data_IF_845905657617
#
_entry.id   IF_845905657617
#
_cell.length_a   1.000
_cell.length_b   1.000
_cell.length_c   1.000
_cell.angle_alpha   90.00
_cell.angle_beta   90.00
_cell.angle_gamma   90.00
#
_symmetry.space_group_name_H-M   'P 1'
#
loop_
_entity.id
_entity.type
_entity.pdbx_description
1 polymer ?
#
# COMPACT_ATOMS: atom_id res chain seq x y z
N UNK A 1 -0.60 7.78 -4.43
CA UNK A 1 -1.90 8.18 -4.92
C UNK A 1 -2.42 8.37 -6.10
N UNK A 2 -2.86 7.67 -7.32
CA UNK A 2 -3.83 8.25 -8.34
C UNK A 2 -4.87 8.87 -7.85
N UNK A 3 -5.19 10.35 -8.70
CA UNK A 3 -6.51 10.83 -8.38
C UNK A 3 -7.35 10.30 -9.64
N UNK A 4 -8.51 10.00 -9.57
CA UNK A 4 -9.44 10.51 -10.80
C UNK A 4 -10.65 11.09 -10.79
N UNK A 5 -10.53 12.30 -11.58
CA UNK A 5 -11.05 13.83 -11.10
C UNK A 5 -12.13 13.52 -12.13
N UNK A 6 -12.96 13.33 -12.47
CA UNK A 6 -14.14 14.00 -13.52
C UNK A 6 -14.46 13.23 -14.53
N UNK A 7 -15.98 13.15 -14.88
CA UNK A 7 -16.36 12.39 -16.43
C UNK A 7 -16.67 12.76 -17.32
N UNK A 8 -15.47 13.62 -17.99
CA UNK A 8 -15.11 14.15 -19.09
C UNK A 8 -13.54 14.73 -18.92
N UNK A 9 -12.14 13.65 -18.57
CA UNK A 9 -11.20 14.49 -19.12
C UNK A 9 -10.17 13.64 -18.28
N UNK A 10 -9.30 12.98 -18.76
CA UNK A 10 -8.15 12.27 -18.07
C UNK A 10 -7.15 13.57 -18.17
N UNK A 11 -6.69 13.36 -16.55
CA UNK A 11 -6.16 14.57 -15.68
C UNK A 11 -5.46 13.70 -14.26
N UNK A 12 -4.21 12.91 -15.02
CA UNK A 12 -3.53 11.92 -14.04
C UNK A 12 -2.41 12.62 -13.57
N UNK A 13 -3.23 13.21 -12.73
CA UNK A 13 -2.12 13.91 -11.40
C UNK A 13 -1.43 12.64 -10.55
N UNK A 14 0.00 12.71 -10.26
CA UNK A 14 0.76 11.92 -9.67
C UNK A 14 0.64 12.72 -8.03
N UNK A 15 0.43 12.57 -6.96
CA UNK A 15 0.56 12.87 -5.60
C UNK A 15 1.28 12.16 -5.05
N UNK A 16 2.44 12.66 -4.75
CA UNK A 16 3.58 12.27 -3.74
C UNK A 16 3.14 12.90 -2.49
N UNK A 17 2.72 12.07 -1.25
CA UNK A 17 2.58 11.73 0.03
C UNK A 17 3.43 11.03 0.78
N UNK A 18 3.69 11.50 1.72
CA UNK A 18 4.03 10.85 3.05
C UNK A 18 3.15 9.69 3.62
N UNK A 19 3.28 9.07 3.64
CA UNK A 19 2.58 7.77 4.87
C UNK A 19 3.46 7.17 5.65
N UNK A 20 3.57 6.97 7.23
CA UNK A 20 4.55 7.01 7.74
C UNK A 20 4.40 5.96 8.87
N UNK A 21 4.64 4.47 8.78
CA UNK A 21 4.58 3.31 9.29
C UNK A 21 6.03 3.13 9.55
N UNK A 22 6.68 3.44 9.96
CA UNK A 22 8.27 2.82 10.82
C UNK A 22 9.57 3.54 10.63
N UNK A 23 10.17 3.83 11.19
CA UNK A 23 11.41 5.02 12.11
C UNK A 23 12.74 4.55 11.20
N UNK A 24 12.77 3.97 10.40
CA UNK A 24 14.38 3.99 9.55
C UNK A 24 14.44 3.57 8.23
N UNK A 25 13.16 3.86 7.33
CA UNK A 25 13.28 3.54 5.73
C UNK A 25 11.89 3.81 5.16
N UNK A 26 12.25 5.74 5.04
CA UNK A 26 10.97 6.31 4.53
C UNK A 26 10.97 6.74 3.25
N UNK A 27 11.31 5.40 2.29
CA UNK A 27 11.17 5.52 0.93
C UNK A 27 10.76 6.35 0.00
N UNK A 28 10.03 7.41 0.06
CA UNK A 28 9.62 8.15 -0.85
C UNK A 28 10.37 9.49 -0.67
N UNK A 29 10.81 10.19 0.55
CA UNK A 29 11.71 11.24 0.29
C UNK A 29 12.90 11.15 1.03
N UNK A 30 13.86 9.81 1.05
CA UNK A 30 14.76 9.80 0.44
C UNK A 30 15.11 9.54 -0.91
N UNK A 31 16.34 10.34 -0.73
CA UNK A 31 16.86 10.94 -2.14
C UNK A 31 16.67 9.63 -3.58
N UNK A 32 17.06 8.33 -3.16
CA UNK A 32 16.89 7.04 -3.79
C UNK A 32 15.40 7.03 -4.56
N UNK A 33 14.53 7.03 -4.20
CA UNK A 33 12.95 7.30 -3.94
C UNK A 33 12.30 8.06 -4.69
N UNK A 34 13.02 9.42 -4.45
CA UNK A 34 12.55 10.61 -5.04
C UNK A 34 13.06 10.43 -6.43
N UNK A 35 14.15 10.21 -6.63
CA UNK A 35 14.87 9.98 -8.07
C UNK A 35 14.14 8.94 -8.63
N UNK A 36 13.88 7.49 -8.29
CA UNK A 36 13.05 6.81 -8.89
C UNK A 36 11.59 7.18 -9.45
N UNK A 37 11.03 8.13 -8.83
CA UNK A 37 9.50 8.57 -9.12
C UNK A 37 9.67 9.76 -10.26
N UNK A 38 10.85 10.26 -10.07
CA UNK A 38 10.77 11.65 -10.87
C UNK A 38 11.44 11.06 -11.97
N UNK A 39 12.22 9.99 -12.39
CA UNK A 39 12.59 9.03 -13.43
C UNK A 39 11.13 8.50 -14.05
N UNK A 40 10.32 8.11 -13.47
CA UNK A 40 9.02 7.20 -14.04
C UNK A 40 8.42 8.32 -14.60
N UNK A 41 8.09 9.11 -13.77
CA UNK A 41 7.69 10.51 -14.03
C UNK A 41 7.41 11.25 -15.61
N UNK A 42 9.14 11.27 -15.44
CA UNK A 42 9.97 11.87 -16.80
C UNK A 42 9.72 10.52 -17.88
N UNK A 43 9.95 9.39 -18.03
CA UNK A 43 9.29 8.49 -18.69
C UNK A 43 8.06 8.39 -19.18
N UNK A 44 6.63 8.82 -18.51
CA UNK A 44 5.73 9.16 -18.36
C UNK A 44 5.43 10.28 -19.61
N UNK A 45 5.05 9.76 -20.99
CA UNK A 45 4.44 10.37 -21.76
C UNK A 45 3.34 11.23 -22.15
N UNK A 46 2.67 10.81 -21.33
CA UNK A 46 1.11 11.49 -20.91
C UNK A 46 0.96 11.83 -19.95
N UNK A 47 2.24 12.30 -18.95
CA UNK A 47 1.91 12.99 -17.60
C UNK A 47 1.90 14.81 -17.91
N UNK A 48 0.98 15.41 -17.07
CA UNK A 48 -0.01 16.54 -17.38
C UNK A 48 0.56 17.37 -16.17
N UNK A 49 0.72 16.62 -15.08
CA UNK A 49 1.25 17.34 -13.73
C UNK A 49 1.39 16.07 -12.89
N UNK A 50 2.81 16.65 -12.16
CA UNK A 50 3.39 16.02 -10.80
C UNK A 50 3.53 17.19 -9.58
N UNK A 51 3.02 16.61 -8.36
CA UNK A 51 3.07 17.78 -7.24
C UNK A 51 3.83 16.95 -6.16
N UNK A 52 4.76 17.48 -5.56
CA UNK A 52 5.58 17.22 -4.58
C UNK A 52 4.76 17.57 -3.66
N UNK A 53 4.39 17.13 -2.54
CA UNK A 53 3.75 17.44 -1.01
C UNK A 53 5.19 17.18 -0.29
N UNK A 54 5.41 18.56 0.32
CA UNK A 54 6.20 18.63 1.32
C UNK A 54 6.17 19.84 2.51
N UNK A 55 6.34 20.23 3.41
CA UNK A 55 5.84 20.96 4.83
C UNK A 55 6.51 22.43 4.81
N UNK A 56 5.88 23.01 5.99
CA UNK A 56 6.50 23.80 6.57
C UNK A 56 7.47 23.98 7.27
N UNK A 57 8.05 22.48 7.77
CA UNK A 57 9.14 21.92 8.47
C UNK A 57 10.34 22.40 8.07
N UNK A 58 10.18 22.41 6.39
CA UNK A 58 11.10 23.22 5.33
C UNK A 58 12.14 24.64 6.27
N UNK A 59 11.02 25.39 6.48
CA UNK A 59 11.43 26.87 7.03
C UNK A 59 12.62 26.88 8.48
N UNK A 60 11.95 26.02 8.79
CA UNK A 60 12.43 25.82 10.25
C UNK A 60 12.96 27.15 11.05
N UNK A 61 13.86 27.74 11.41
CA UNK A 61 14.21 29.13 11.79
C UNK A 61 13.98 29.96 10.91
N UNK A 62 13.47 29.91 9.44
CA UNK A 62 13.40 30.89 8.59
C UNK A 62 12.22 31.46 8.69
N UNK A 63 11.49 32.92 7.79
CA UNK A 63 10.58 33.35 7.25
C UNK A 63 9.58 32.23 6.73
N UNK A 64 8.22 32.08 6.98
CA UNK A 64 7.62 31.15 6.45
C UNK A 64 7.18 31.39 5.08
N UNK A 65 7.61 32.18 4.29
CA UNK A 65 6.99 32.44 2.67
C UNK A 65 7.90 31.85 1.50
N UNK A 66 7.32 31.34 0.34
CA UNK A 66 7.64 30.74 -0.51
C UNK A 66 9.44 31.19 -0.68
N UNK A 67 9.73 32.50 -1.08
CA UNK A 67 10.92 32.75 -1.19
C UNK A 67 12.25 32.81 -0.20
N UNK A 68 11.54 32.36 0.86
CA UNK A 68 12.76 32.69 2.40
C UNK A 68 13.58 31.54 1.78
N UNK A 69 14.71 31.86 2.44
CA UNK A 69 16.08 30.88 2.66
C UNK A 69 15.09 29.21 3.48
N UNK A 70 15.78 28.23 3.09
CA UNK A 70 15.16 27.27 4.32
C UNK A 70 16.15 26.82 5.02
N UNK A 71 15.98 26.26 6.65
CA UNK A 71 16.70 25.95 7.78
C UNK A 71 15.63 25.32 8.82
N UNK A 72 15.78 23.86 7.91
CA UNK A 72 15.19 22.75 8.86
C UNK A 72 16.10 22.40 9.58
N UNK A 73 15.39 22.15 11.05
CA UNK A 73 15.68 22.04 12.22
C UNK A 73 15.76 20.34 12.83
N UNK A 74 14.94 19.60 11.78
CA UNK A 74 14.75 18.08 12.16
C UNK A 74 15.30 17.71 10.89
N UNK A 75 15.32 16.05 10.84
CA UNK A 75 15.70 15.30 9.74
C UNK A 75 14.69 15.33 8.88
N UNK A 76 13.37 15.25 8.80
CA UNK A 76 12.02 15.55 8.32
C UNK A 76 12.17 16.86 6.91
N UNK A 77 12.66 17.80 7.68
CA UNK A 77 12.48 18.88 7.07
C UNK A 77 13.88 19.20 6.38
N UNK A 78 14.90 18.18 6.57
CA UNK A 78 15.91 18.68 5.70
C UNK A 78 15.67 17.47 4.63
N UNK A 79 14.82 16.00 4.58
CA UNK A 79 14.95 15.54 3.76
C UNK A 79 13.78 15.84 2.68
N UNK A 80 12.92 16.57 3.25
CA UNK A 80 11.74 18.01 2.18
C UNK A 80 12.59 18.31 1.74
N UNK A 81 12.96 19.37 1.99
CA UNK A 81 13.56 20.11 1.23
C UNK A 81 14.55 19.68 0.49
N UNK A 82 15.66 18.25 0.26
CA UNK A 82 16.51 17.86 -0.47
C UNK A 82 15.31 17.32 -1.45
N UNK A 83 14.15 16.86 -1.39
CA UNK A 83 12.91 16.46 -2.35
C UNK A 83 12.80 17.55 -2.97
N UNK A 84 12.88 19.17 -2.41
CA UNK A 84 12.39 20.25 -3.24
C UNK A 84 13.63 20.55 -4.31
N UNK A 85 14.62 20.04 -4.08
CA UNK A 85 15.50 20.91 -4.41
C UNK A 85 15.99 19.69 -5.38
N UNK A 86 15.90 18.47 -5.43
CA UNK A 86 15.39 17.34 -6.71
C UNK A 86 14.79 17.88 -7.73
N UNK A 87 13.33 17.95 -7.25
CA UNK A 87 12.33 18.52 -8.04
C UNK A 87 12.76 19.45 -9.00
N UNK A 88 13.10 20.35 -8.38
CA UNK A 88 13.60 21.42 -9.08
C UNK A 88 14.27 21.44 -10.40
N UNK A 89 15.47 20.81 -9.76
CA UNK A 89 16.46 19.42 -11.06
C UNK A 89 16.06 19.66 -11.85
N UNK A 90 14.94 18.56 -12.06
CA UNK A 90 13.91 17.72 -12.62
C UNK A 90 13.15 18.60 -13.79
N UNK A 91 12.62 19.54 -13.26
CA UNK A 91 11.94 20.22 -13.82
C UNK A 91 12.75 21.48 -14.56
N UNK A 92 14.21 22.27 -14.10
CA UNK A 92 15.15 22.40 -15.01
C UNK A 92 15.73 21.94 -16.08
N UNK A 93 16.02 20.40 -15.85
CA UNK A 93 16.77 20.02 -16.86
C UNK A 93 15.82 18.68 -18.06
N UNK A 94 14.77 18.60 -17.07
CA UNK A 94 13.64 17.84 -18.14
C UNK A 94 12.09 18.24 -18.55
N UNK A 95 11.90 19.57 -18.27
CA UNK A 95 10.79 20.22 -18.22
C UNK A 95 9.33 19.65 -17.71
N UNK A 96 10.20 18.88 -17.01
CA UNK A 96 8.90 17.59 -16.41
C UNK A 96 7.57 19.01 -15.70
N UNK A 97 6.47 18.52 -15.64
CA UNK A 97 5.42 19.83 -15.09
C UNK A 97 5.36 19.61 -13.50
N UNK A 98 5.89 20.37 -12.86
CA UNK A 98 5.92 20.24 -11.32
C UNK A 98 5.75 20.96 -11.03
N UNK A 99 5.08 21.34 -9.56
CA UNK A 99 4.05 21.84 -8.98
C UNK A 99 5.05 21.05 -7.26
N UNK A 100 5.32 22.52 -6.41
CA UNK A 100 5.86 21.80 -5.07
C UNK A 100 4.85 22.98 -4.11
N UNK A 101 3.73 21.93 -3.04
CA UNK A 101 3.26 22.47 -1.84
C UNK A 101 4.06 22.02 -0.65
N UNK A 102 4.04 23.15 0.25
CA UNK A 102 4.14 23.24 1.57
C UNK A 102 3.01 22.76 2.66
N UNK A 103 2.40 22.19 2.77
CA UNK A 103 1.55 21.87 3.46
C UNK A 103 1.81 22.50 5.18
N UNK A 104 0.80 22.80 6.09
CA UNK A 104 0.66 23.12 7.10
C UNK A 104 1.55 22.16 8.16
N UNK A 105 2.01 21.62 8.76
CA UNK A 105 2.07 20.48 9.70
C UNK A 105 1.12 19.31 9.91
N UNK A 106 0.11 20.62 10.64
CA UNK A 106 -0.98 19.95 11.31
C UNK A 106 -1.80 19.47 10.64
N UNK A 107 -1.99 18.74 9.31
CA UNK A 107 -3.23 18.31 9.10
C UNK A 107 -4.15 17.64 9.50
N UNK A 108 -5.62 17.95 9.58
CA UNK A 108 -6.58 17.46 10.52
C UNK A 108 -7.77 16.59 9.92
N UNK A 109 -7.97 15.74 10.22
CA UNK A 109 -8.98 15.05 9.62
C UNK A 109 -10.05 14.20 10.55
N UNK A 110 -11.05 14.12 10.51
CA UNK A 110 -12.34 13.94 11.62
C UNK A 110 -11.96 14.29 13.04
N UNK A 111 -11.66 15.51 13.30
CA UNK A 111 -11.06 15.52 14.25
C UNK A 111 -9.87 15.16 15.23
N UNK A 112 -8.90 14.39 14.17
CA UNK A 112 -7.44 14.05 14.50
C UNK A 112 -6.61 14.29 13.42
N UNK A 113 -5.16 14.65 14.47
CA UNK A 113 -4.31 14.96 13.54
C UNK A 113 -3.67 13.71 12.60
N UNK A 114 -3.76 14.08 11.31
CA UNK A 114 -3.11 12.94 10.43
C UNK A 114 -2.01 12.28 10.93
N UNK A 115 -0.69 13.33 11.40
CA UNK A 115 -0.05 13.02 11.69
C UNK A 115 0.68 13.01 12.95
N UNK A 116 0.95 12.83 13.83
CA UNK A 116 0.70 13.39 15.33
C UNK A 116 2.33 13.75 15.39
N UNK A 117 3.07 12.63 14.77
CA UNK A 117 4.99 12.99 15.09
C UNK A 117 5.60 13.91 14.68
N UNK A 118 4.67 15.07 13.91
CA UNK A 118 4.77 16.44 13.60
C UNK A 118 4.38 17.04 14.49
N UNK A 119 4.08 17.18 16.10
CA UNK A 119 3.87 17.70 17.10
C UNK A 119 5.11 17.74 18.00
N UNK A 120 5.68 16.36 17.27
CA UNK A 120 7.10 16.65 17.97
C UNK A 120 8.26 17.43 17.63
N UNK A 121 9.25 17.48 18.51
CA UNK A 121 10.44 18.49 17.26
C UNK A 121 10.75 19.92 18.24
N UNK A 122 10.09 20.09 19.69
CA UNK A 122 10.95 21.13 19.81
C UNK A 122 10.04 22.90 19.28
N UNK A 123 9.24 22.74 18.48
CA UNK A 123 8.46 23.99 17.65
C UNK A 123 7.42 24.27 19.08
N UNK A 124 7.18 25.68 19.32
CA UNK A 124 6.07 26.00 20.26
C UNK A 124 4.79 26.01 19.55
N UNK A 125 4.65 26.06 18.28
CA UNK A 125 3.35 26.61 17.75
C UNK A 125 2.85 25.44 16.70
N UNK A 126 1.95 25.10 15.81
CA UNK A 126 1.33 24.66 14.81
C UNK A 126 0.12 25.14 14.00
N UNK A 127 1.04 25.19 12.66
CA UNK A 127 -0.31 25.67 11.73
C UNK A 127 -1.22 24.22 11.45
N UNK A 128 -2.93 24.36 11.59
CA UNK A 128 -3.33 23.66 11.08
C UNK A 128 -4.27 24.11 9.72
N UNK A 129 -4.82 22.94 9.55
CA UNK A 129 -5.69 22.73 8.13
C UNK A 129 -6.40 21.36 8.05
N UNK A 130 -7.77 21.72 7.67
CA UNK A 130 -8.30 20.58 7.27
C UNK A 130 -8.20 20.08 6.34
N UNK A 131 -8.03 18.07 6.23
CA UNK A 131 -7.74 17.36 4.89
C UNK A 131 -8.38 17.75 3.97
N UNK A 132 -9.96 18.58 3.64
CA UNK A 132 -10.45 19.20 2.52
C UNK A 132 -10.01 20.22 1.67
N UNK A 133 -9.34 21.16 2.69
CA UNK A 133 -8.64 21.96 2.31
C UNK A 133 -6.91 21.53 1.36
N UNK A 134 -6.19 21.11 2.16
CA UNK A 134 -5.60 20.13 2.22
C UNK A 134 -5.71 19.98 0.45
N UNK A 135 -6.87 18.82 0.17
CA UNK A 135 -6.76 18.69 -0.95
C UNK A 135 -7.48 19.32 -2.11
N UNK A 136 -8.15 20.12 -1.55
CA UNK A 136 -8.30 21.37 -2.51
C UNK A 136 -7.28 21.68 -3.18
N UNK A 137 -6.55 22.34 -2.65
CA UNK A 137 -5.25 23.43 -2.48
C UNK A 137 -4.44 22.35 -3.40
N UNK A 138 -4.05 21.37 -3.34
CA UNK A 138 -2.95 20.41 -3.71
C UNK A 138 -3.62 20.33 -5.31
N UNK A 139 -5.30 20.26 -5.38
CA UNK A 139 -5.09 19.85 -6.80
C UNK A 139 -5.71 21.28 -7.54
N UNK A 140 -5.75 22.14 -6.90
CA UNK A 140 -5.60 23.52 -7.84
C UNK A 140 -3.96 23.79 -8.07
N UNK A 141 -3.26 23.27 -6.96
CA UNK A 141 -1.57 23.69 -7.78
C UNK A 141 -1.34 22.59 -8.93
N UNK A 142 -2.10 21.26 -9.00
CA UNK A 142 -1.87 20.37 -9.89
C UNK A 142 -2.54 21.20 -11.12
N UNK A 143 -3.14 21.67 -11.08
CA UNK A 143 -3.66 22.53 -12.38
C UNK A 143 -2.82 23.58 -12.86
N UNK A 144 -1.84 24.09 -12.07
CA UNK A 144 -0.60 24.97 -12.16
C UNK A 144 0.74 24.65 -12.19
N UNK A 145 0.70 23.27 -12.07
CA UNK A 145 2.51 22.53 -12.25
C UNK A 145 3.37 22.53 -13.54
N UNK A 146 4.40 23.79 -13.37
CA UNK A 146 4.38 24.00 -15.01
C UNK A 146 6.45 24.32 -14.76
N UNK A 147 6.33 24.94 -13.49
CA UNK A 147 7.97 25.78 -13.14
C UNK A 147 8.64 25.18 -12.09
N UNK A 148 8.37 24.28 -11.08
CA UNK A 148 8.47 23.54 -9.79
C UNK A 148 8.25 24.93 -8.65
N UNK A 149 6.99 25.85 -8.93
CA UNK A 149 6.93 26.51 -7.83
C UNK A 149 6.12 26.28 -7.06
N UNK A 150 6.55 26.58 -5.70
CA UNK A 150 6.41 26.49 -4.33
C UNK A 150 4.83 27.36 -4.12
N UNK A 151 3.99 26.82 -3.05
CA UNK A 151 2.88 27.23 -3.00
C UNK A 151 2.87 26.24 -1.48
N UNK A 152 2.82 27.19 -0.80
CA UNK A 152 2.35 27.10 0.59
C UNK A 152 0.62 27.23 1.00
N UNK A 153 0.35 25.80 1.97
CA UNK A 153 -1.20 25.40 1.81
C UNK A 153 -1.04 25.68 3.78
N UNK A 154 -1.97 26.32 3.93
CA UNK A 154 -1.92 26.28 5.86
C UNK A 154 -3.30 27.41 6.14
N UNK A 155 -3.72 27.04 7.29
CA UNK A 155 -5.30 27.51 7.92
C UNK A 155 -4.59 29.40 8.07
N UNK A 156 -5.47 29.82 8.39
CA UNK A 156 -5.31 31.81 9.13
C UNK A 156 -4.62 31.46 10.34
N UNK A 157 -4.71 30.60 11.29
CA UNK A 157 -4.21 30.54 12.68
C UNK A 157 -3.23 29.70 12.95
N UNK A 158 -2.34 29.41 14.04
CA UNK A 158 -1.30 28.88 14.42
C UNK A 158 -2.13 28.80 16.44
N UNK A 159 -1.80 27.78 16.66
CA UNK A 159 -2.07 26.93 17.89
C UNK A 159 -0.99 26.36 18.94
N UNK A 160 -0.85 26.34 20.00
CA UNK A 160 0.24 25.89 20.84
C UNK A 160 0.22 24.31 20.55
N UNK A 161 1.61 23.71 20.78
CA UNK A 161 1.52 22.30 20.71
C UNK A 161 0.96 21.75 21.67
N UNK A 162 1.01 22.36 23.03
CA UNK A 162 0.83 21.69 24.49
C UNK A 162 -0.45 21.57 24.21
N UNK A 163 -0.94 22.63 23.71
CA UNK A 163 -2.40 22.61 24.05
C UNK A 163 -3.68 21.70 22.63
N UNK A 164 -2.90 21.60 21.98
CA UNK A 164 -3.73 20.96 20.63
C UNK A 164 -3.01 19.37 21.02
N UNK A 165 -2.13 19.07 22.20
CA UNK A 165 -1.92 17.87 22.46
C UNK A 165 -3.00 17.46 23.64
N UNK A 166 -2.70 18.35 24.52
CA UNK A 166 -4.08 18.20 25.69
C UNK A 166 -5.96 18.46 25.09
N UNK A 167 -5.62 18.95 24.24
CA UNK A 167 -7.44 18.78 23.43
C UNK A 167 -7.41 17.46 22.92
N UNK A 168 -6.59 16.76 22.43
CA UNK A 168 -6.54 15.07 21.81
C UNK A 168 -6.99 14.46 22.80
N UNK A 169 -6.92 14.83 23.97
CA UNK A 169 -6.85 13.88 25.38
C UNK A 169 -8.16 14.69 26.21
N UNK A 170 -8.35 15.80 25.95
CA UNK A 170 -9.35 16.31 26.57
C UNK A 170 -10.31 17.50 25.99
N UNK A 171 -11.11 17.34 25.55
CA UNK A 171 -12.20 17.79 25.02
C UNK A 171 -12.20 19.35 25.64
N UNK A 172 -12.08 19.76 26.48
CA UNK A 172 -12.44 20.43 27.97
C UNK A 172 -11.37 21.72 27.50
N UNK A 173 -10.12 21.61 27.28
CA UNK A 173 -9.18 22.74 26.65
C UNK A 173 -9.44 23.24 25.54
N UNK A 174 -9.22 24.96 26.03
CA UNK A 174 -9.72 25.96 25.24
C UNK A 174 -8.34 25.78 24.54
N UNK A 175 -8.38 25.97 23.14
CA UNK A 175 -7.55 26.45 22.26
C UNK A 175 -6.99 27.84 21.95
N UNK A 176 -5.90 28.40 22.50
CA UNK A 176 -5.48 29.68 22.26
C UNK A 176 -4.96 29.88 20.91
N UNK A 177 -5.43 31.16 20.35
CA UNK A 177 -5.31 31.14 18.73
C UNK A 177 -3.73 32.29 18.63
N UNK A 178 -3.11 32.42 17.36
CA UNK A 178 -2.49 33.55 16.90
C UNK A 178 -2.64 33.58 15.27
N UNK A 179 -2.28 34.65 14.67
CA UNK A 179 -1.98 34.62 13.38
C UNK A 179 -0.99 33.80 12.87
N UNK A 180 -1.31 32.86 11.81
CA UNK A 180 -0.54 32.00 11.13
C UNK A 180 0.36 32.94 10.63
N UNK A 181 1.80 32.29 10.73
CA UNK A 181 3.48 32.59 10.49
C UNK A 181 3.33 32.04 8.96
N UNK A 182 2.85 30.93 8.54
CA UNK A 182 2.93 30.73 7.17
C UNK A 182 1.89 31.40 6.48
N UNK A 183 2.62 31.94 5.31
CA UNK A 183 2.36 33.07 4.29
C UNK A 183 1.66 32.39 3.21
N UNK A 184 0.42 32.53 2.54
CA UNK A 184 -0.79 32.09 1.88
C UNK A 184 -1.30 32.41 1.08
N UNK A 185 -0.45 34.06 0.83
CA UNK A 185 -1.40 35.01 -0.39
C UNK A 185 -1.09 34.47 -1.38
N UNK A 186 0.20 33.82 -2.02
CA UNK A 186 0.36 33.29 -3.38
C UNK A 186 -0.95 32.22 -3.72
N UNK A 187 -1.57 31.64 -2.95
CA UNK A 187 -2.28 30.59 -3.49
C UNK A 187 -3.22 31.09 -2.92
N UNK A 188 -3.73 32.04 -2.22
CA UNK A 188 -5.26 32.42 -2.34
C UNK A 188 -5.63 33.62 -3.43
N UNK A 189 -4.58 34.39 -3.80
CA UNK A 189 -4.77 34.84 -5.30
C UNK A 189 -5.29 34.05 -6.55
N UNK A 190 -5.40 32.77 -6.16
CA UNK A 190 -5.95 31.75 -7.16
C UNK A 190 -7.16 31.68 -6.33
N UNK A 191 -7.74 32.13 -5.83
CA UNK A 191 -9.20 31.67 -4.96
C UNK A 191 -9.13 30.54 -4.22
N UNK A 192 -7.99 30.11 -4.05
CA UNK A 192 -7.96 29.02 -2.59
C UNK A 192 -8.46 30.19 -1.12
N UNK A 193 -9.13 29.39 -0.73
CA UNK A 193 -9.26 30.11 0.56
C UNK A 193 -9.48 28.72 1.91
N UNK A 194 -8.83 28.39 2.90
CA UNK A 194 -9.49 27.59 3.59
C UNK A 194 -10.49 27.97 5.02
N UNK A 195 -10.96 26.61 5.38
CA UNK A 195 -12.09 26.80 5.99
C UNK A 195 -11.49 26.64 7.34
N UNK A 196 -11.58 28.37 7.68
CA UNK A 196 -10.65 28.23 9.50
C UNK A 196 -11.55 27.58 10.70
N UNK A 197 -12.78 27.25 10.03
CA UNK A 197 -13.37 26.38 11.64
C UNK A 197 -13.00 24.94 11.73
N UNK A 198 -11.36 24.94 12.18
CA UNK A 198 -11.12 23.61 12.67
C UNK A 198 -11.27 23.23 14.11
N UNK A 199 -12.09 21.86 13.86
CA UNK A 199 -12.73 21.19 14.55
C UNK A 199 -11.33 19.98 15.42
N UNK A 200 -10.98 19.69 16.44
CA UNK A 200 -9.76 18.89 17.13
C UNK A 200 -10.84 18.28 18.29
N UNK A 201 -11.17 16.83 17.61
CA UNK A 201 -11.83 16.31 19.04
C UNK A 201 -10.91 14.80 19.70
N UNK A 202 -11.34 14.70 21.41
CA UNK A 202 -10.40 13.77 21.71
C UNK A 202 -10.18 12.39 21.04
N UNK A 203 -9.48 11.94 21.01
CA UNK A 203 -9.19 10.32 20.61
C UNK A 203 -9.18 9.28 21.51
N UNK A 204 -10.08 9.60 22.71
CA UNK A 204 -10.74 8.27 23.88
C UNK A 204 -11.99 8.46 23.56
N UNK A 205 -12.67 8.61 22.81
CA UNK A 205 -14.15 8.05 22.79
C UNK A 205 -14.07 6.50 22.51
N UNK A 206 -14.27 5.75 23.89
CA UNK A 206 -14.83 4.56 23.54
C UNK A 206 -16.06 4.37 22.82
N UNK A 207 -16.28 3.79 21.76
CA UNK A 207 -17.14 3.10 21.48
C UNK A 207 -18.30 4.40 20.21
N UNK A 208 -18.56 3.73 19.35
CA UNK A 208 -19.64 4.62 18.60
C UNK A 208 -19.60 5.59 18.32
N UNK A 209 -18.42 6.15 17.19
CA UNK A 209 -18.46 7.02 16.56
C UNK A 209 -19.91 6.67 15.33
N UNK A 210 -20.84 7.12 15.59
CA UNK A 210 -21.92 7.58 14.32
C UNK A 210 -20.85 8.42 13.57
N UNK A 211 -20.02 8.79 13.36
CA UNK A 211 -19.88 9.93 11.89
C UNK A 211 -20.29 9.36 10.77
N UNK A 212 -21.01 10.10 10.19
CA UNK A 212 -21.21 10.07 8.45
C UNK A 212 -19.87 10.53 7.92
N UNK A 213 -18.97 8.96 8.17
CA UNK A 213 -17.76 8.86 7.36
C UNK A 213 -18.39 8.86 5.89
N UNK A 214 -18.18 9.28 5.04
CA UNK A 214 -17.96 9.42 3.65
C UNK A 214 -16.99 7.96 3.75
N UNK A 215 -17.66 7.10 4.10
CA UNK A 215 -16.73 5.66 3.87
C UNK A 215 -16.36 5.81 2.38
N UNK A 216 -14.82 6.61 1.84
CA UNK A 216 -14.37 5.78 0.52
C UNK A 216 -14.02 4.28 0.92
N UNK A 217 -14.92 3.44 0.99
CA UNK A 217 -15.37 2.18 1.05
C UNK A 217 -14.23 1.51 -0.72
N UNK A 218 -13.35 1.97 -0.70
CA UNK A 218 -12.08 1.82 -1.70
C UNK A 218 -12.21 0.04 -1.45
N UNK A 219 -12.51 -0.71 -1.92
CA UNK A 219 -13.40 -2.28 -2.06
C UNK A 219 -11.31 -2.45 -2.16
N UNK A 220 -11.09 -3.43 -1.74
CA UNK A 220 -9.77 -3.88 -1.78
C UNK A 220 -9.55 -4.77 -2.87
N UNK A 221 -8.70 -4.10 -3.63
CA UNK A 221 -8.45 -4.40 -4.89
C UNK A 221 -7.33 -6.12 -4.81
N UNK A 222 -8.02 -7.25 -5.40
CA UNK A 222 -7.22 -8.49 -5.06
C UNK A 222 -7.26 -8.86 -6.32
N UNK A 223 -5.69 -9.24 -6.69
CA UNK A 223 -5.42 -9.67 -7.71
C UNK A 223 -4.50 -11.21 -7.61
N UNK A 224 -5.33 -12.49 -8.01
CA UNK A 224 -5.50 -13.58 -8.25
C UNK A 224 -4.81 -14.32 -9.19
N UNK A 225 -3.93 -14.78 -8.58
CA UNK A 225 -2.29 -15.54 -9.36
C UNK A 225 -3.12 -17.10 -9.51
N UNK A 226 -3.74 -17.52 -10.64
CA UNK A 226 -4.41 -19.01 -10.40
C UNK A 226 -5.56 -19.12 -10.64
N UNK A 227 -5.73 -17.67 -10.93
CA UNK A 227 -7.61 -17.99 -11.26
C UNK A 227 -8.19 -19.08 -11.91
N UNK A 228 -7.39 -19.05 -12.85
CA UNK A 228 -8.32 -20.39 -14.11
C UNK A 228 -8.21 -21.49 -13.60
N UNK A 229 -7.51 -22.07 -12.27
CA UNK A 229 -7.67 -23.02 -11.33
C UNK A 229 -8.97 -23.42 -10.53
N UNK A 230 -8.94 -25.08 -10.46
CA UNK A 230 -9.87 -25.19 -9.91
C UNK A 230 -10.15 -24.62 -8.32
N UNK A 231 -9.66 -24.28 -7.55
CA UNK A 231 -9.67 -23.81 -6.39
C UNK A 231 -9.70 -22.14 -6.13
N UNK A 232 -8.62 -21.46 -7.60
CA UNK A 232 -8.59 -20.07 -7.87
C UNK A 232 -10.43 -19.55 -8.08
N UNK A 233 -11.18 -20.40 -9.03
CA UNK A 233 -12.40 -20.15 -9.80
C UNK A 233 -13.59 -20.16 -8.47
N UNK A 234 -13.35 -21.05 -7.25
CA UNK A 234 -14.10 -21.18 -6.51
C UNK A 234 -14.23 -20.24 -5.02
N UNK A 235 -12.58 -19.77 -5.15
CA UNK A 235 -12.37 -18.27 -4.58
C UNK A 235 -12.88 -17.38 -4.62
N UNK A 236 -12.96 -16.91 -6.15
CA UNK A 236 -13.08 -16.07 -6.92
C UNK A 236 -14.72 -16.05 -6.82
N UNK A 237 -15.34 -16.79 -7.10
CA UNK A 237 -16.83 -16.92 -6.53
C UNK A 237 -17.72 -16.64 -5.41
N UNK A 238 -16.71 -17.04 -4.00
CA UNK A 238 -16.85 -16.70 -2.93
C UNK A 238 -16.68 -15.33 -2.48
N UNK A 239 -15.63 -14.72 -2.88
CA UNK A 239 -14.82 -13.33 -2.78
C UNK A 239 -16.32 -12.21 -3.41
N UNK A 240 -16.38 -12.70 -4.82
CA UNK A 240 -17.20 -11.57 -6.04
C UNK A 240 -18.87 -11.70 -5.11
N UNK A 241 -19.20 -12.98 -4.28
CA UNK A 241 -20.49 -12.75 -3.37
C UNK A 241 -20.51 -12.22 -2.40
N UNK A 242 -19.40 -11.79 -1.51
CA UNK A 242 -19.13 -11.61 -0.12
C UNK A 242 -19.18 -10.01 -0.97
N UNK A 243 -19.07 -9.47 -1.65
CA UNK A 243 -18.61 -8.18 -2.57
C UNK A 243 -17.62 -7.25 -1.91
N UNK A 244 -17.23 -7.38 -1.24
CA UNK A 244 -15.89 -6.11 -0.48
C UNK A 244 -15.22 -5.92 -1.17
N UNK A 245 -14.75 -6.94 -2.44
CA UNK A 245 -13.29 -6.93 -3.01
C UNK A 245 -13.88 -6.69 -4.36
N UNK A 246 -12.57 -5.58 -5.01
CA UNK A 246 -12.35 -5.49 -6.37
C UNK A 246 -11.55 -6.79 -6.64
N UNK A 247 -11.92 -7.39 -7.39
CA UNK A 247 -11.21 -8.86 -7.94
C UNK A 247 -10.85 -8.62 -9.41
N UNK A 248 -9.54 -9.02 -9.51
CA UNK A 248 -8.84 -8.99 -10.70
C UNK A 248 -8.15 -10.41 -11.11
N UNK A 249 -8.26 -11.39 -12.23
CA UNK A 249 -7.76 -12.31 -12.62
C UNK A 249 -6.25 -12.13 -13.35
N UNK A 250 -5.43 -12.57 -12.89
CA UNK A 250 -3.69 -12.65 -13.28
C UNK A 250 -3.81 -13.04 -14.29
N UNK A 251 -3.11 -12.79 -15.65
CA UNK A 251 -2.78 -13.22 -17.14
C UNK A 251 -1.46 -13.83 -16.83
N UNK A 252 -0.51 -13.47 -16.64
CA UNK A 252 0.65 -13.56 -16.33
C UNK A 252 1.10 -15.03 -16.15
N UNK A 253 1.92 -16.02 -16.00
CA UNK A 253 1.68 -17.31 -15.20
C UNK A 253 3.10 -17.10 -14.70
N UNK A 254 3.11 -16.80 -13.42
CA UNK A 254 4.85 -17.13 -12.41
C UNK A 254 5.68 -18.40 -12.81
N UNK A 255 6.91 -18.11 -12.96
CA UNK A 255 7.71 -19.33 -13.56
C UNK A 255 7.81 -19.91 -14.81
N UNK A 256 6.56 -19.06 -15.80
CA UNK A 256 6.81 -19.80 -17.33
C UNK A 256 6.97 -18.52 -17.70
N UNK A 257 6.31 -17.29 -17.44
CA UNK A 257 6.71 -15.71 -17.89
C UNK A 257 8.02 -15.12 -17.57
N UNK A 258 8.57 -13.70 -18.45
CA UNK A 258 9.38 -13.60 -17.58
C UNK A 258 8.98 -12.89 -15.88
N UNK A 259 9.88 -12.80 -15.24
CA UNK A 259 9.66 -12.16 -13.46
C UNK A 259 9.57 -11.03 -14.13
N UNK A 260 9.81 -9.91 -15.03
CA UNK A 260 9.78 -8.66 -15.25
C UNK A 260 8.15 -7.98 -15.84
N UNK A 261 7.87 -8.99 -16.78
CA UNK A 261 5.59 -9.00 -16.68
C UNK A 261 5.35 -8.79 -15.44
N UNK A 262 5.59 -10.60 -14.86
CA UNK A 262 4.87 -10.61 -13.79
C UNK A 262 5.09 -9.45 -12.86
N UNK A 263 5.94 -8.96 -12.36
CA UNK A 263 5.94 -7.01 -11.60
C UNK A 263 5.16 -6.24 -12.53
N UNK A 264 6.02 -5.99 -13.70
CA UNK A 264 4.84 -5.17 -14.52
C UNK A 264 3.05 -5.67 -14.51
N UNK A 265 2.38 -6.46 -14.63
CA UNK A 265 1.04 -7.01 -14.32
C UNK A 265 0.68 -6.52 -12.90
N UNK A 266 2.21 -7.16 -11.72
CA UNK A 266 1.47 -6.40 -10.43
C UNK A 266 1.07 -4.68 -10.33
N UNK A 267 2.75 -3.92 -10.65
CA UNK A 267 2.49 -2.57 -10.95
C UNK A 267 1.19 -2.17 -11.63
N UNK A 268 1.22 -2.55 -13.02
CA UNK A 268 -0.29 -2.00 -13.51
C UNK A 268 -2.07 -2.40 -13.00
N UNK A 269 -1.69 -2.98 -12.25
CA UNK A 269 -2.91 -3.60 -11.52
C UNK A 269 -3.13 -2.19 -10.04
N UNK A 270 -2.02 -2.35 -9.57
CA UNK A 270 -1.95 -1.38 -8.34
C UNK A 270 -2.84 -2.10 -7.01
N UNK A 271 -2.99 -3.67 -7.07
CA UNK A 271 -3.60 -4.47 -6.26
C UNK A 271 -2.95 -3.89 -4.94
N UNK A 272 -4.16 -3.90 -3.73
CA UNK A 272 -3.80 -3.99 -2.31
C UNK A 272 -3.07 -5.47 -1.43
N UNK A 273 -4.20 -6.89 -2.14
CA UNK A 273 -3.64 -7.99 -1.93
C UNK A 273 -3.85 -8.36 -3.24
N UNK A 274 -2.61 -9.76 -2.97
CA UNK A 274 -2.59 -11.00 -4.35
C UNK A 274 -2.86 -12.09 -3.65
N UNK A 275 -3.66 -12.97 -4.21
CA UNK A 275 -3.65 -14.34 -3.90
C UNK A 275 -3.19 -15.22 -4.47
N UNK A 276 -2.36 -16.20 -4.09
CA UNK A 276 -1.70 -17.41 -4.85
C UNK A 276 -2.03 -18.42 -4.22
N UNK A 277 -2.64 -18.78 -6.15
CA UNK A 277 -3.40 -20.10 -5.91
C UNK A 277 -2.92 -21.44 -6.70
N UNK A 278 -1.49 -20.73 -7.21
CA UNK A 278 -0.71 -21.34 -8.31
C UNK A 278 -0.28 -22.88 -7.37
N UNK A 279 -0.57 -23.62 -8.34
CA UNK A 279 0.51 -24.84 -8.14
C UNK A 279 -0.03 -25.86 -9.38
N UNK A 280 0.52 -27.23 -9.52
CA UNK A 280 0.59 -28.09 -10.79
C UNK A 280 -0.16 -29.22 -9.47
N UNK A 281 -0.88 -29.95 -10.32
CA UNK A 281 -1.52 -31.19 -9.69
C UNK A 281 -1.60 -32.16 -10.60
N UNK A 282 -1.87 -31.82 -11.60
CA UNK A 282 -2.02 -32.37 -12.63
C UNK A 282 -0.98 -32.54 -13.63
N UNK A 283 -1.01 -33.32 -15.42
CA UNK A 283 -0.54 -32.31 -16.57
C UNK A 283 -1.07 -33.81 -17.73
N UNK A 284 -0.62 -33.71 -18.89
CA UNK A 284 -1.24 -34.41 -20.02
C UNK A 284 -1.27 -35.66 -19.56
N UNK A 285 -2.52 -36.23 -19.75
CA UNK A 285 -2.76 -37.71 -19.71
C UNK A 285 -3.11 -38.26 -18.51
N UNK A 286 -2.36 -37.30 -17.26
CA UNK A 286 -2.57 -37.81 -15.96
C UNK A 286 -3.47 -36.96 -15.39
N UNK A 287 -4.34 -36.80 -14.47
CA UNK A 287 -5.51 -35.92 -13.59
C UNK A 287 -4.87 -36.17 -11.84
N UNK A 288 -3.72 -36.42 -11.86
CA UNK A 288 -3.11 -36.32 -10.70
C UNK A 288 -1.72 -35.76 -10.36
N UNK A 289 -1.47 -35.66 -9.45
CA UNK A 289 -0.40 -35.41 -8.28
C UNK A 289 0.33 -36.20 -9.22
N UNK A 290 0.76 -37.78 -9.58
CA UNK A 290 1.21 -39.00 -10.03
C UNK A 290 2.07 -38.42 -11.48
N UNK A 291 1.30 -37.35 -11.64
CA UNK A 291 2.01 -36.57 -13.31
C UNK A 291 3.37 -36.21 -12.87
N UNK A 292 3.75 -35.52 -11.97
CA UNK A 292 5.05 -34.85 -11.09
C UNK A 292 6.15 -35.66 -10.53
N UNK A 293 5.96 -37.44 -10.42
CA UNK A 293 6.78 -37.96 -10.56
C UNK A 293 7.28 -38.97 -11.58
N UNK A 294 8.46 -39.51 -11.46
CA UNK A 294 8.84 -40.41 -11.77
C UNK A 294 10.12 -39.64 -12.85
N UNK A 295 11.10 -38.91 -12.74
CA UNK A 295 12.20 -37.94 -12.60
C UNK A 295 12.35 -36.71 -12.90
N UNK A 296 13.66 -35.78 -13.22
CA UNK A 296 14.54 -35.14 -12.84
C UNK A 296 13.24 -33.86 -14.17
N UNK A 297 12.75 -34.60 -15.20
CA UNK A 297 11.72 -33.44 -15.63
C UNK A 297 10.99 -32.96 -15.23
N UNK A 298 10.01 -34.17 -14.23
CA UNK A 298 8.68 -33.67 -13.53
C UNK A 298 9.18 -33.26 -12.20
N UNK A 299 10.27 -33.34 -11.39
CA UNK A 299 10.83 -32.50 -10.77
C UNK A 299 11.38 -31.03 -11.00
N UNK A 300 11.40 -30.89 -12.17
CA UNK A 300 11.72 -29.45 -12.60
C UNK A 300 10.56 -28.58 -12.99
N UNK A 301 9.31 -29.42 -13.60
CA UNK A 301 8.17 -28.60 -13.36
C UNK A 301 7.41 -28.60 -11.84
N UNK A 302 7.81 -29.63 -11.23
CA UNK A 302 7.16 -29.33 -9.89
C UNK A 302 7.79 -28.14 -9.11
N UNK A 303 8.93 -28.05 -8.94
CA UNK A 303 9.65 -26.74 -8.56
C UNK A 303 9.75 -25.91 -9.21
N UNK A 304 9.33 -25.55 -10.22
CA UNK A 304 8.40 -24.36 -11.18
C UNK A 304 7.22 -24.01 -10.82
N UNK A 305 6.30 -24.73 -10.59
CA UNK A 305 4.70 -24.11 -10.64
C UNK A 305 4.53 -24.55 -8.87
N UNK A 306 5.03 -25.36 -8.01
CA UNK A 306 5.06 -25.40 -6.83
C UNK A 306 5.91 -24.84 -5.68
N UNK A 307 7.05 -24.55 -6.55
CA UNK A 307 7.80 -23.47 -5.29
C UNK A 307 8.46 -22.45 -5.62
N UNK A 308 8.90 -22.02 -7.19
CA UNK A 308 9.45 -21.18 -7.52
C UNK A 308 8.38 -19.87 -7.79
N UNK A 309 7.21 -20.51 -8.26
CA UNK A 309 6.06 -19.53 -8.64
C UNK A 309 5.51 -18.56 -7.38
N UNK A 310 4.89 -19.41 -6.46
CA UNK A 310 4.84 -19.28 -5.02
C UNK A 310 5.75 -17.95 -4.21
N UNK A 311 6.51 -18.35 -4.58
CA UNK A 311 8.00 -17.95 -4.21
C UNK A 311 8.11 -16.27 -4.67
N UNK A 312 8.00 -16.21 -5.72
CA UNK A 312 8.31 -15.02 -6.63
C UNK A 312 7.70 -14.10 -6.13
N UNK A 313 6.00 -14.70 -6.54
CA UNK A 313 4.85 -14.04 -5.75
C UNK A 313 5.04 -12.68 -4.14
N UNK A 314 5.16 -14.40 -3.61
CA UNK A 314 5.87 -13.47 -2.29
C UNK A 314 6.44 -12.64 -1.89
N UNK A 315 7.69 -13.04 -2.81
CA UNK A 315 9.14 -12.01 -2.60
C UNK A 315 8.88 -10.98 -3.06
N UNK A 316 7.98 -11.08 -4.26
CA UNK A 316 7.28 -8.93 -5.17
C UNK A 316 6.27 -8.49 -3.95
N UNK A 317 5.39 -9.19 -3.39
CA UNK A 317 4.66 -8.61 -2.38
C UNK A 317 5.30 -8.03 -1.28
N UNK A 318 6.33 -8.72 -0.74
CA UNK A 318 7.00 -8.01 0.13
C UNK A 318 8.24 -7.01 -0.08
N UNK A 319 8.54 -6.76 -1.40
CA UNK A 319 9.38 -5.80 -1.80
C UNK A 319 8.34 -4.23 -1.97
N UNK A 320 7.13 -4.91 -2.64
CA UNK A 320 5.96 -3.78 -2.88
C UNK A 320 5.48 -3.45 -1.76
N UNK A 321 5.16 -3.72 -0.71
CA UNK A 321 4.24 -3.97 0.75
C UNK A 321 2.78 -4.16 0.30
N UNK A 322 2.74 -5.42 -0.35
CA UNK A 322 1.42 -5.91 -0.66
C UNK A 322 1.21 -7.00 0.26
N UNK A 323 -0.28 -6.93 0.61
CA UNK A 323 -0.66 -8.47 1.53
C UNK A 323 -0.21 -9.50 0.18
N UNK A 324 0.41 -11.08 1.18
CA UNK A 324 -0.24 -11.76 -0.03
C UNK A 324 -0.58 -13.23 0.89
N UNK A 325 -1.68 -13.58 -0.01
CA UNK A 325 -2.45 -15.01 0.37
C UNK A 325 -2.00 -16.06 -0.42
N UNK A 326 -1.35 -16.95 0.25
CA UNK A 326 -1.10 -18.06 -0.50
C UNK A 326 -1.76 -19.41 -0.21
N UNK A 327 -2.61 -20.23 -0.71
CA UNK A 327 -3.06 -21.09 -0.57
C UNK A 327 -2.73 -22.58 -0.88
N UNK A 328 -2.30 -23.02 0.11
CA UNK A 328 -1.08 -24.05 -0.08
C UNK A 328 -1.99 -25.16 0.57
N UNK A 329 -1.08 -26.65 0.62
CA UNK A 329 -1.88 -27.97 0.71
C UNK A 329 -1.45 -28.29 2.49
N UNK A 330 -2.48 -29.00 3.11
CA UNK A 330 -2.42 -29.68 4.43
C UNK A 330 -1.93 -31.01 4.01
N UNK A 331 -1.92 -31.44 2.97
CA UNK A 331 -1.29 -32.72 2.35
C UNK A 331 0.11 -33.16 2.94
N UNK A 332 1.05 -31.88 3.13
CA UNK A 332 2.23 -32.33 3.73
C UNK A 332 1.97 -32.92 4.93
N UNK A 333 1.35 -33.23 5.48
CA UNK A 333 1.46 -33.54 7.60
C UNK A 333 0.57 -35.09 6.90
N UNK A 334 1.23 -36.25 7.83
CA UNK A 334 0.78 -37.12 7.90
C UNK A 334 0.60 -37.77 9.39
N UNK A 335 -0.21 -38.81 9.74
CA UNK A 335 -0.77 -39.17 11.33
C UNK A 335 1.25 -40.00 11.58
N UNK A 336 1.39 -39.61 12.78
CA UNK A 336 2.74 -40.22 13.94
C UNK A 336 2.38 -40.33 14.94
N UNK A 337 3.27 -41.18 15.50
CA UNK A 337 3.39 -40.94 17.24
C UNK A 337 3.37 -39.92 17.52
N UNK A 338 3.53 -38.68 17.20
CA UNK A 338 3.34 -36.98 17.86
C UNK A 338 1.79 -37.08 17.28
N UNK A 339 1.25 -37.08 16.46
CA UNK A 339 0.36 -36.58 15.90
C UNK A 339 -1.00 -38.30 15.71
N UNK A 340 -1.17 -38.50 16.90
CA UNK A 340 -2.05 -39.98 16.28
C UNK A 340 -3.69 -39.31 15.98
N UNK A 341 -4.26 -40.21 15.36
CA UNK A 341 -5.62 -40.33 14.81
C UNK A 341 -6.37 -39.51 16.32
N UNK A 342 -6.82 -38.35 16.38
CA UNK A 342 -7.24 -38.12 17.48
C UNK A 342 -6.83 -37.76 18.76
N UNK A 343 -5.64 -37.42 18.24
CA UNK A 343 -4.60 -36.84 19.56
C UNK A 343 -4.16 -35.27 19.43
N UNK A 344 -3.22 -35.18 19.72
CA UNK A 344 -2.38 -33.73 19.44
C UNK A 344 -2.68 -33.03 17.55
N UNK A 345 -3.44 -32.23 17.68
CA UNK A 345 -3.47 -31.66 16.25
C UNK A 345 -2.29 -30.62 16.12
N UNK A 346 -1.91 -30.66 14.39
CA UNK A 346 -1.12 -29.49 14.17
C UNK A 346 -1.32 -27.70 13.97
N UNK A 347 -0.69 -27.45 14.60
CA UNK A 347 0.04 -26.17 14.41
C UNK A 347 0.29 -25.40 13.20
N UNK A 348 0.28 -24.02 13.00
CA UNK A 348 0.11 -23.03 11.87
C UNK A 348 1.80 -22.86 11.52
N UNK A 349 2.88 -23.51 13.07
CA UNK A 349 4.22 -23.33 13.03
C UNK A 349 4.70 -24.71 12.96
N UNK A 350 4.10 -26.00 12.86
CA UNK A 350 4.66 -27.16 12.72
C UNK A 350 5.08 -27.26 11.64
N UNK A 351 6.39 -28.22 11.35
CA UNK A 351 7.23 -28.41 10.30
C UNK A 351 6.21 -29.47 9.52
N UNK A 352 6.05 -29.76 8.36
CA UNK A 352 5.63 -31.00 7.53
C UNK A 352 6.24 -32.46 7.44
N UNK A 353 5.61 -33.00 7.65
CA UNK A 353 6.13 -34.96 8.23
C UNK A 353 6.12 -35.51 6.93
N UNK A 354 5.08 -35.24 5.71
CA UNK A 354 5.33 -36.21 5.13
C UNK A 354 5.81 -35.73 3.56
N UNK A 355 6.68 -37.23 3.36
CA UNK A 355 7.91 -36.88 1.81
C UNK A 355 7.62 -38.54 1.00
N UNK A 356 6.47 -38.46 1.01
CA UNK A 356 5.87 -39.72 0.40
C UNK A 356 5.21 -39.25 -1.03
N UNK A 357 5.66 -38.23 -1.76
CA UNK A 357 5.83 -37.94 -2.89
C UNK A 357 6.41 -36.86 -3.58
N UNK A 358 6.93 -36.89 -4.65
CA UNK A 358 7.89 -35.68 -4.74
C UNK A 358 7.03 -34.05 -4.76
N UNK A 359 5.89 -34.39 -5.37
CA UNK A 359 4.82 -33.23 -4.79
C UNK A 359 4.94 -32.47 -3.86
N UNK A 360 4.29 -33.23 -2.33
CA UNK A 360 4.78 -33.32 -0.89
C UNK A 360 5.58 -32.39 -0.91
N UNK A 361 6.99 -33.42 -0.77
CA UNK A 361 8.44 -33.01 -0.71
C UNK A 361 8.74 -31.43 -0.98
N UNK A 362 8.24 -30.89 -1.82
CA UNK A 362 8.45 -29.45 -2.52
C UNK A 362 6.96 -28.62 -2.07
N UNK A 363 6.05 -28.61 -1.92
CA UNK A 363 5.07 -28.08 -1.13
C UNK A 363 5.32 -27.93 -0.08
N UNK A 364 5.98 -28.68 1.11
CA UNK A 364 6.49 -28.66 2.76
C UNK A 364 7.53 -27.57 2.61
N UNK A 365 8.66 -27.82 1.64
CA UNK A 365 9.85 -26.64 1.21
C UNK A 365 9.01 -25.78 0.81
N UNK A 366 8.53 -25.18 0.52
CA UNK A 366 6.98 -23.82 -0.37
C UNK A 366 6.69 -23.19 1.05
N UNK A 367 6.08 -24.08 1.91
CA UNK A 367 5.61 -23.75 2.84
C UNK A 367 6.31 -23.40 4.35
N UNK A 368 7.43 -24.06 4.20
CA UNK A 368 8.57 -23.31 5.12
C UNK A 368 9.17 -21.88 4.90
N UNK A 369 9.45 -22.21 2.94
CA UNK A 369 10.08 -20.74 2.84
C UNK A 369 9.25 -19.59 2.93
N UNK A 370 7.76 -19.51 2.94
CA UNK A 370 7.20 -18.64 3.01
C UNK A 370 6.67 -18.19 4.27
N UNK A 371 6.76 -18.76 5.37
CA UNK A 371 7.25 -18.11 6.26
C UNK A 371 8.03 -16.85 6.73
N UNK A 372 9.04 -16.91 6.17
CA UNK A 372 10.22 -15.82 5.82
C UNK A 372 9.83 -14.44 5.75
N UNK A 373 8.41 -14.68 4.63
CA UNK A 373 7.90 -13.26 4.50
C UNK A 373 6.64 -13.02 5.76
N UNK A 374 6.92 -11.72 6.46
CA UNK A 374 5.77 -11.52 7.21
C UNK A 374 4.44 -11.10 6.98
N UNK A 375 3.96 -10.41 5.74
CA UNK A 375 3.28 -10.34 4.96
C UNK A 375 2.17 -11.15 4.45
N UNK A 376 2.76 -12.61 3.68
CA UNK A 376 2.13 -13.29 3.76
C UNK A 376 1.01 -14.64 4.76
N UNK A 377 0.03 -14.02 4.33
CA UNK A 377 -0.55 -15.16 4.88
C UNK A 377 -1.23 -16.39 4.22
N UNK A 378 -0.22 -17.68 5.22
CA UNK A 378 -0.75 -19.24 4.50
C UNK A 378 -1.89 -20.13 4.90
N UNK A 379 -2.81 -20.29 4.52
CA UNK A 379 -3.69 -21.12 3.88
C UNK A 379 -3.35 -22.19 3.60
N UNK A 380 -3.50 -23.74 4.57
CA UNK A 380 -3.20 -24.76 4.06
C UNK A 380 -5.02 -25.49 3.71
N UNK A 381 -5.05 -26.04 2.90
CA UNK A 381 -6.40 -26.44 2.42
C UNK A 381 -6.27 -27.93 2.52
N UNK A 382 -6.90 -28.85 3.05
CA UNK A 382 -6.58 -30.32 2.98
C UNK A 382 -7.77 -30.74 2.23
N UNK A 383 -7.70 -32.01 0.77
CA UNK A 383 -9.02 -32.34 0.19
C UNK A 383 -9.73 -31.71 0.01
N UNK A 384 -9.98 -30.72 -1.05
CA UNK A 384 -11.26 -29.62 -1.11
C UNK A 384 -12.30 -30.12 -1.89
N UNK A 385 -13.07 -29.98 -0.87
CA UNK A 385 -14.76 -30.46 -1.43
C UNK A 385 -15.36 -29.57 -1.83
N UNK A 386 -16.32 -29.64 -2.57
CA UNK A 386 -17.74 -28.89 -2.58
C UNK A 386 -19.01 -29.34 -3.06
N UNK A 387 -20.25 -29.10 -3.07
CA UNK A 387 -21.34 -29.89 -3.34
C UNK A 387 -21.82 -29.98 -5.04
N UNK A 388 -21.12 -29.66 -5.82
CA UNK A 388 -20.74 -29.96 -7.26
C UNK A 388 -20.34 -31.32 -7.92
N UNK A 389 -21.04 -32.15 -8.59
CA UNK A 389 -20.58 -33.33 -8.79
C UNK A 389 -19.46 -32.99 -10.53
N UNK A 390 -18.08 -32.57 -10.10
CA UNK A 390 -17.05 -32.49 -11.15
C UNK A 390 -15.73 -33.35 -11.02
N UNK A 391 -15.26 -33.46 -12.05
CA UNK A 391 -14.24 -34.34 -11.86
C UNK A 391 -12.95 -34.19 -11.20
N UNK A 392 -12.72 -32.71 -10.66
CA UNK A 392 -11.73 -32.20 -9.41
C UNK A 392 -12.38 -32.44 -8.16
N UNK A 393 -13.33 -32.49 -7.71
CA UNK A 393 -14.03 -33.03 -6.94
C UNK A 393 -13.66 -34.31 -6.09
N UNK A 394 -13.23 -34.25 -4.65
CA UNK A 394 -12.77 -35.55 -4.15
C UNK A 394 -13.81 -36.39 -4.51
N UNK A 395 -14.91 -36.35 -4.18
CA UNK A 395 -16.28 -37.39 -4.02
C UNK A 395 -16.28 -37.69 -5.23
N UNK A 396 -16.06 -37.32 -6.46
CA UNK A 396 -16.23 -38.00 -8.03
C UNK A 396 -14.67 -38.59 -8.43
N UNK A 397 -14.01 -38.57 -7.46
CA UNK A 397 -12.12 -39.28 -7.64
C UNK A 397 -12.36 -40.60 -6.84
N UNK A 398 -13.42 -40.68 -5.43
CA UNK A 398 -13.82 -42.16 -5.07
C UNK A 398 -14.54 -43.38 -5.74
N UNK A 399 -14.72 -43.09 -6.99
CA UNK A 399 -15.48 -44.21 -7.35
C UNK A 399 -14.39 -45.51 -7.32
#
# INVERSE_FOLDING_TARGET
MYYEIGSDSQCYALIMYQEFSSYLLTGCLNPLGMIQVLDAARDCQTLKSFVVVSSDMVYGNSAQSENSILLPENFIGAAEMGAEAMAHSYMMSYKLPIGIVRLASGVVHNGDIVDKQRLEGGRDFINLLDMNDAIRGILLVAGHAINAEVWNLGGTKEYPIDQVKNKLFDNSVTLSERQASLNTDKIRSLGWIPNDDIIIESTHKNGTSNGNTVDYHLKPKVLVYGARGWVGQQLIEELEKNGEFDIVEAHKKPGSDPDSEILDEIVSHTPSHIVCTVGRTHGPGVNSIAYLEGGPDKLKENMRDNLYAPWLLASLCEKLHIHCTYIGTGCIYKYDYEHEIGGMEYKEDDVSNYSGTSYSVVKGFTDRLLRQFPNTLQCRIRLPINYKSEDRNLVAKVK
#
